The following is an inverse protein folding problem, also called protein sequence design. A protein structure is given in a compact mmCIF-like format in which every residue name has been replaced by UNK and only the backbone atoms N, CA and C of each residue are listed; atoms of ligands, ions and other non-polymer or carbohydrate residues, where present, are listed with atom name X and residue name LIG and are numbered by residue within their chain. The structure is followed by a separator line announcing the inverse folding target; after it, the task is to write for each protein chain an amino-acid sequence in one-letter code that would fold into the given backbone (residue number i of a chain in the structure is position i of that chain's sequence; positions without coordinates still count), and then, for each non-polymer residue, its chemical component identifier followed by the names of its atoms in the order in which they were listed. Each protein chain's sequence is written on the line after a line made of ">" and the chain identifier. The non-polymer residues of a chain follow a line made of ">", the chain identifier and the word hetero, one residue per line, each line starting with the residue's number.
data_IF_414801224593
#
_entry.id   IF_414801224593
#
_cell.length_a   1.000
_cell.length_b   1.000
_cell.length_c   1.000
_cell.angle_alpha   90.00
_cell.angle_beta   90.00
_cell.angle_gamma   90.00
#
_symmetry.space_group_name_H-M   'P 1'
#
loop_
_entity.id
_entity.type
_entity.pdbx_description
1 polymer ?
#
# COMPACT_ATOMS: atom_id res chain seq x y z
N UNK A 1 32.49 20.52 -7.26
CA UNK A 1 31.84 19.28 -7.39
C UNK A 1 30.44 19.36 -7.66
N UNK A 2 29.73 21.07 -8.31
CA UNK A 2 28.25 21.48 -8.65
C UNK A 2 28.57 21.78 -10.14
N UNK A 3 29.42 21.06 -10.82
CA UNK A 3 30.02 21.60 -12.49
C UNK A 3 29.32 20.26 -13.15
N UNK A 4 29.61 19.42 -12.53
CA UNK A 4 29.32 17.99 -13.24
C UNK A 4 27.87 17.34 -13.96
N UNK A 5 27.24 17.83 -13.23
CA UNK A 5 25.52 17.45 -13.21
C UNK A 5 24.29 18.73 -13.99
N UNK A 6 24.69 18.84 -15.60
CA UNK A 6 23.36 19.37 -15.98
C UNK A 6 22.80 18.00 -16.65
N UNK A 7 21.81 17.68 -16.46
CA UNK A 7 21.15 16.81 -16.75
C UNK A 7 20.95 16.24 -17.70
N UNK A 8 21.05 16.57 -19.54
CA UNK A 8 21.52 16.12 -20.29
C UNK A 8 22.80 15.60 -20.80
N UNK A 9 23.33 15.82 -20.18
CA UNK A 9 25.07 15.61 -20.13
C UNK A 9 25.01 13.95 -19.40
N UNK A 10 24.51 13.93 -18.06
CA UNK A 10 24.43 12.36 -17.50
C UNK A 10 23.52 11.06 -18.41
N UNK A 11 22.68 11.39 -19.51
CA UNK A 11 21.84 10.45 -19.89
C UNK A 11 22.97 10.37 -21.13
N UNK A 12 23.76 11.20 -21.74
CA UNK A 12 24.55 10.71 -22.83
C UNK A 12 25.53 9.97 -22.05
N UNK A 13 26.10 10.33 -20.51
CA UNK A 13 27.18 10.00 -20.01
C UNK A 13 26.95 7.89 -19.87
N UNK A 14 25.47 7.82 -19.77
CA UNK A 14 24.67 6.37 -19.26
C UNK A 14 24.77 5.57 -20.70
N UNK A 15 24.50 6.56 -21.64
CA UNK A 15 24.06 5.80 -23.12
C UNK A 15 25.88 5.34 -23.43
N UNK A 16 26.67 5.83 -23.59
CA UNK A 16 27.81 5.92 -23.96
C UNK A 16 28.58 4.96 -22.72
N UNK A 17 28.14 4.68 -21.32
CA UNK A 17 28.72 3.77 -20.85
C UNK A 17 30.08 4.34 -19.83
N UNK A 18 29.67 6.08 -19.90
CA UNK A 18 30.94 6.43 -19.17
C UNK A 18 30.59 6.98 -17.65
N UNK A 19 31.75 7.20 -16.92
CA UNK A 19 31.34 7.31 -15.81
C UNK A 19 30.11 7.01 -14.60
N UNK A 20 29.69 5.40 -14.72
CA UNK A 20 28.75 5.02 -14.37
C UNK A 20 28.87 5.07 -13.00
N UNK A 21 29.86 4.76 -11.95
CA UNK A 21 29.88 4.18 -10.90
C UNK A 21 30.31 5.50 -10.04
N UNK A 22 30.22 6.76 -10.80
CA UNK A 22 30.25 8.11 -10.32
C UNK A 22 28.87 8.70 -10.03
N UNK A 23 27.85 8.03 -11.34
CA UNK A 23 26.90 8.76 -11.65
C UNK A 23 25.99 7.74 -10.62
N UNK A 24 26.24 6.51 -10.19
CA UNK A 24 25.67 5.61 -9.12
C UNK A 24 26.09 6.04 -8.06
N UNK A 25 26.83 6.18 -7.55
CA UNK A 25 27.43 7.10 -6.37
C UNK A 25 26.84 8.34 -5.98
N UNK A 26 26.67 9.20 -6.98
CA UNK A 26 26.04 10.52 -6.74
C UNK A 26 23.79 9.86 -6.72
N UNK A 27 23.71 9.46 -7.48
CA UNK A 27 22.49 9.00 -6.91
C UNK A 27 21.56 8.77 -5.90
N UNK A 28 23.04 7.41 -5.30
CA UNK A 28 23.23 7.06 -3.82
C UNK A 28 22.94 7.69 -2.96
N UNK A 29 24.02 9.38 -2.97
CA UNK A 29 24.18 10.05 -2.14
C UNK A 29 22.91 10.85 -2.09
N UNK A 30 22.59 11.18 -2.95
CA UNK A 30 21.11 11.53 -3.43
C UNK A 30 19.52 11.41 -2.16
N UNK A 31 19.72 10.00 -2.53
CA UNK A 31 18.44 9.29 -1.97
C UNK A 31 18.60 9.22 -0.25
N UNK A 32 19.99 8.65 -0.04
CA UNK A 32 20.35 8.78 1.12
C UNK A 32 20.20 10.50 1.82
N UNK A 33 20.07 11.74 1.24
CA UNK A 33 20.16 12.74 1.78
C UNK A 33 18.72 13.55 1.77
N UNK A 34 18.24 13.57 0.81
CA UNK A 34 16.94 13.92 0.40
C UNK A 34 15.41 13.00 0.40
N UNK A 35 16.26 11.01 0.68
CA UNK A 35 15.29 10.50 0.10
C UNK A 35 14.11 9.93 -1.30
N UNK A 36 14.22 9.06 -1.49
CA UNK A 36 13.59 8.89 -2.84
C UNK A 36 13.02 9.60 -3.68
N UNK A 37 12.67 10.94 -3.19
CA UNK A 37 11.30 11.37 -3.99
C UNK A 37 12.52 12.24 -5.20
N UNK A 38 13.37 12.41 -5.25
CA UNK A 38 14.23 13.36 -6.15
C UNK A 38 14.18 12.66 -7.48
N UNK A 39 13.08 13.68 -8.75
CA UNK A 39 12.70 12.87 -9.60
C UNK A 39 14.11 13.05 -10.60
N UNK A 40 15.24 13.41 -10.62
CA UNK A 40 16.80 13.72 -10.96
C UNK A 40 17.06 12.27 -11.20
N UNK A 41 17.21 11.85 -9.38
CA UNK A 41 17.82 10.77 -9.23
C UNK A 41 16.66 9.83 -9.63
N UNK A 42 15.08 9.23 -9.68
CA UNK A 42 14.60 8.46 -10.37
C UNK A 42 14.96 7.99 -11.86
N UNK A 43 14.91 9.19 -12.89
CA UNK A 43 15.81 9.17 -13.73
C UNK A 43 16.95 8.68 -14.03
N UNK A 44 17.89 9.16 -13.64
CA UNK A 44 19.29 8.57 -13.64
C UNK A 44 19.02 6.97 -13.70
N UNK A 45 18.27 6.10 -12.01
CA UNK A 45 18.06 4.96 -12.10
C UNK A 45 17.72 4.77 -13.10
N UNK A 46 16.54 5.05 -13.54
CA UNK A 46 15.80 4.35 -15.10
C UNK A 46 16.45 4.44 -16.17
N UNK A 47 17.21 5.49 -16.69
CA UNK A 47 18.07 4.72 -17.92
C UNK A 47 19.72 4.47 -17.35
N UNK A 48 20.39 4.09 -16.04
CA UNK A 48 21.08 3.23 -15.85
C UNK A 48 20.45 1.52 -16.30
N UNK A 49 19.04 1.18 -15.74
CA UNK A 49 18.55 0.16 -15.93
C UNK A 49 18.45 -0.18 -17.05
N UNK A 50 17.86 1.02 -18.06
CA UNK A 50 17.42 0.91 -19.88
C UNK A 50 18.75 0.57 -20.21
N UNK A 51 20.03 1.64 -20.19
CA UNK A 51 21.00 1.50 -21.26
C UNK A 51 22.32 0.47 -20.59
N UNK A 52 22.29 0.29 -19.53
CA UNK A 52 23.54 -0.58 -18.68
C UNK A 52 22.96 -1.83 -17.66
N UNK A 53 22.24 -2.38 -18.24
CA UNK A 53 21.33 -3.39 -17.24
C UNK A 53 22.52 -4.46 -16.17
N UNK A 54 23.42 -4.61 -16.91
CA UNK A 54 24.59 -5.40 -16.24
C UNK A 54 25.43 -5.11 -15.24
N UNK A 55 25.46 -3.56 -15.17
CA UNK A 55 26.19 -2.68 -14.67
C UNK A 55 24.77 -2.40 -13.29
N UNK A 56 23.96 -1.88 -13.43
CA UNK A 56 22.82 -1.24 -12.81
C UNK A 56 22.65 -2.61 -11.45
N UNK A 57 22.92 -3.98 -12.07
CA UNK A 57 22.31 -5.45 -10.95
C UNK A 57 23.00 -5.19 -10.01
N UNK A 58 24.27 -4.73 -10.38
CA UNK A 58 25.41 -4.49 -9.68
C UNK A 58 25.03 -3.81 -8.36
N UNK A 59 24.14 -3.29 -8.60
CA UNK A 59 24.14 -1.94 -7.24
C UNK A 59 22.67 -1.83 -6.82
N UNK A 60 21.95 -2.89 -7.77
CA UNK A 60 20.62 -2.65 -7.73
C UNK A 60 20.11 -2.93 -6.38
N UNK A 61 20.28 -3.78 -5.24
CA UNK A 61 20.50 -4.27 -4.28
C UNK A 61 20.61 -3.35 -2.67
N UNK A 62 21.88 -2.76 -3.44
CA UNK A 62 22.57 -1.33 -2.82
C UNK A 62 21.21 -0.60 -3.11
N UNK A 63 20.59 -0.40 -4.07
CA UNK A 63 19.48 0.92 -3.88
C UNK A 63 18.57 0.76 -3.25
N UNK A 64 17.74 -0.24 -3.43
CA UNK A 64 16.84 -0.75 -3.01
C UNK A 64 16.78 -1.10 -1.71
N UNK A 65 17.76 -1.12 -0.60
CA UNK A 65 17.80 -0.85 0.42
C UNK A 65 17.92 0.33 0.84
N UNK A 66 18.48 1.56 -0.07
CA UNK A 66 19.10 2.60 0.59
C UNK A 66 17.24 3.47 0.25
N UNK A 67 16.58 2.72 -0.77
CA UNK A 67 15.33 2.98 -0.81
C UNK A 67 14.88 2.90 -0.03
N UNK A 68 14.67 1.77 1.04
CA UNK A 68 13.68 1.19 2.04
C UNK A 68 13.05 0.31 0.98
N UNK A 69 13.64 -0.04 0.25
CA UNK A 69 12.58 -1.33 -0.09
C UNK A 69 12.94 -2.52 -0.47
N UNK A 70 13.39 -2.76 0.66
CA UNK A 70 13.97 -4.34 0.89
C UNK A 70 13.46 -5.62 1.06
N UNK A 71 11.89 -5.11 0.93
CA UNK A 71 10.68 -5.77 0.54
C UNK A 71 10.53 -6.72 -0.76
N UNK A 72 11.74 -5.52 -1.65
CA UNK A 72 11.35 -5.85 -2.86
C UNK A 72 12.75 -7.20 -3.14
N UNK A 73 14.05 -7.44 -2.51
CA UNK A 73 15.22 -7.70 -2.55
C UNK A 73 14.98 -9.24 -1.77
N UNK A 74 14.80 -10.83 -2.67
CA UNK A 74 14.56 -11.94 -2.10
C UNK A 74 15.76 -12.32 -1.67
N UNK A 75 16.80 -12.33 -1.91
CA UNK A 75 17.88 -13.15 -1.85
C UNK A 75 19.14 -11.79 -1.17
N UNK A 76 19.10 -10.33 -0.42
CA UNK A 76 19.91 -9.97 -0.22
C UNK A 76 21.46 -10.31 0.23
N UNK A 77 22.74 -9.72 -0.18
CA UNK A 77 23.78 -9.99 0.09
C UNK A 77 24.64 -9.22 1.15
N UNK A 78 23.87 -8.27 1.42
CA UNK A 78 24.17 -7.04 2.57
C UNK A 78 23.90 -7.42 3.48
N UNK A 79 24.64 -7.04 4.96
CA UNK A 79 24.51 -7.72 6.62
C UNK A 79 22.76 -7.02 6.66
N UNK A 80 22.68 -5.68 6.48
CA UNK A 80 21.67 -5.06 6.51
C UNK A 80 20.28 -5.60 5.78
N UNK A 81 20.21 -5.68 4.67
CA UNK A 81 19.19 -6.75 3.73
C UNK A 81 19.24 -8.09 4.73
N UNK A 82 20.06 -8.63 5.40
CA UNK A 82 19.51 -10.07 5.80
C UNK A 82 18.92 -9.35 6.56
N UNK A 83 19.06 -8.30 7.67
CA UNK A 83 18.40 -8.35 8.94
C UNK A 83 16.76 -8.01 8.34
N UNK A 84 16.65 -7.03 7.60
CA UNK A 84 15.30 -6.49 6.97
C UNK A 84 14.50 -7.87 5.98
N UNK A 85 15.52 -9.04 5.07
CA UNK A 85 14.83 -10.11 5.37
C UNK A 85 14.10 -10.62 6.36
N UNK A 86 14.86 -11.09 7.39
CA UNK A 86 14.61 -11.84 8.59
C UNK A 86 13.12 -11.19 9.61
N UNK A 87 13.48 -9.52 9.06
CA UNK A 87 12.14 -8.95 9.54
C UNK A 87 11.00 -9.20 8.70
N UNK A 88 11.07 -9.36 7.37
CA UNK A 88 10.35 -9.88 6.39
C UNK A 88 9.73 -10.92 6.92
N UNK A 89 10.63 -11.94 7.16
CA UNK A 89 9.88 -13.21 7.29
C UNK A 89 9.28 -13.59 8.79
N UNK A 90 9.49 -12.32 9.67
CA UNK A 90 8.58 -12.13 11.34
C UNK A 90 7.61 -12.03 10.61
N UNK A 91 7.12 -11.12 9.66
CA UNK A 91 6.22 -10.37 9.91
C UNK A 91 5.10 -11.72 8.71
N UNK A 92 5.63 -11.48 7.72
CA UNK A 92 5.29 -13.08 6.91
C UNK A 92 4.35 -13.73 7.81
N UNK A 93 5.07 -15.07 8.41
CA UNK A 93 4.84 -15.73 8.98
C UNK A 93 3.55 -15.38 10.67
N UNK A 94 3.86 -14.12 10.83
CA UNK A 94 2.71 -13.50 11.52
C UNK A 94 1.39 -13.06 11.10
N UNK A 95 1.37 -12.64 9.89
CA UNK A 95 0.20 -11.74 9.20
C UNK A 95 -0.17 -12.56 7.77
N UNK A 96 0.69 -13.36 7.11
CA UNK A 96 0.51 -14.25 6.31
C UNK A 96 0.74 -14.29 4.96
N UNK A 97 1.06 -12.62 5.05
CA UNK A 97 2.06 -11.64 3.90
C UNK A 97 2.98 -10.95 3.74
N UNK A 98 3.37 -10.38 2.70
CA UNK A 98 4.47 -9.70 2.64
C UNK A 98 4.10 -8.14 2.96
N UNK A 99 4.85 -7.67 4.43
CA UNK A 99 4.27 -6.25 4.37
C UNK A 99 4.92 -5.18 4.48
N UNK A 100 5.00 -3.86 4.07
CA UNK A 100 6.09 -3.05 4.47
C UNK A 100 6.46 -2.82 5.57
N UNK A 101 7.26 -2.02 6.44
CA UNK A 101 7.19 -2.00 8.06
C UNK A 101 5.91 -0.96 8.14
N UNK A 102 5.69 0.03 7.76
CA UNK A 102 4.46 0.99 8.12
C UNK A 102 3.00 0.04 7.92
N UNK A 103 2.84 -1.29 6.69
CA UNK A 103 1.86 -1.66 7.14
C UNK A 103 1.98 -2.84 8.41
N UNK A 104 2.44 -3.04 8.81
CA UNK A 104 3.01 -4.35 9.87
C UNK A 104 2.40 -3.43 11.07
N UNK A 105 3.77 -2.20 11.43
CA UNK A 105 3.19 -1.19 12.53
C UNK A 105 1.76 -0.74 12.43
N UNK A 106 1.20 -0.69 11.28
CA UNK A 106 -0.19 -0.45 11.52
C UNK A 106 -1.47 -1.91 12.16
N UNK A 107 -0.78 -2.94 11.53
CA UNK A 107 -1.86 -4.09 11.83
C UNK A 107 -1.34 -4.15 13.64
N UNK A 108 -0.33 -4.27 13.90
CA UNK A 108 0.41 -4.24 14.77
C UNK A 108 -0.28 -3.21 16.50
N UNK A 109 -0.53 -1.96 15.66
CA UNK A 109 -1.19 -0.53 16.41
C UNK A 109 -2.64 -1.21 16.66
N UNK A 110 -3.32 -1.95 15.84
CA UNK A 110 -4.97 -1.64 15.24
C UNK A 110 -5.30 -3.32 16.32
N UNK A 111 -4.37 -4.04 16.60
CA UNK A 111 -4.51 -5.37 17.38
C UNK A 111 -5.46 -5.69 18.84
N UNK A 112 -4.68 -4.53 19.30
CA UNK A 112 -5.64 -4.03 21.08
C UNK A 112 -6.24 -2.91 20.70
N UNK A 113 -7.36 -2.15 19.53
CA UNK A 113 -7.72 -1.22 19.45
C UNK A 113 -9.12 -1.24 18.83
N UNK A 114 -10.15 -0.86 19.48
CA UNK A 114 -11.48 -0.51 19.54
C UNK A 114 -11.55 0.30 18.62
N UNK A 115 -10.95 1.04 18.43
CA UNK A 115 -10.82 2.66 17.22
C UNK A 115 -10.00 2.87 16.83
N UNK A 116 -8.86 3.27 15.73
CA UNK A 116 -8.34 3.61 15.22
C UNK A 116 -8.35 4.47 14.12
N UNK A 117 -7.33 5.03 13.75
CA UNK A 117 -7.03 6.02 12.95
C UNK A 117 -5.74 6.39 12.72
N UNK A 118 -5.48 6.38 11.14
CA UNK A 118 -4.22 6.65 10.24
C UNK A 118 -4.65 6.83 8.96
N UNK A 119 -3.20 8.18 9.53
CA UNK A 119 -3.05 9.02 7.81
C UNK A 119 -1.80 8.36 7.23
N UNK A 120 -1.52 8.25 6.11
CA UNK A 120 -0.90 7.91 4.80
C UNK A 120 -1.03 8.42 3.24
N UNK A 121 -0.24 8.96 2.77
CA UNK A 121 -0.47 8.89 1.36
C UNK A 121 -0.67 8.27 0.59
N UNK A 122 -1.71 8.04 -0.68
CA UNK A 122 -2.15 7.10 -1.83
C UNK A 122 -1.48 6.02 -1.66
N UNK A 123 -0.48 6.27 -2.20
CA UNK A 123 0.67 5.20 -2.86
C UNK A 123 1.12 4.01 -1.39
N UNK A 124 0.96 4.43 -0.10
CA UNK A 124 1.44 3.73 1.02
C UNK A 124 0.98 2.58 0.97
N UNK A 125 -0.22 2.17 0.27
CA UNK A 125 -0.96 0.95 0.26
C UNK A 125 -1.76 0.66 1.87
N UNK A 126 -2.20 1.44 1.86
CA UNK A 126 -4.22 1.81 2.88
C UNK A 126 -4.98 0.63 2.92
N UNK A 127 -5.40 -0.03 1.18
CA UNK A 127 -6.04 -1.13 0.59
C UNK A 127 -5.50 -2.77 1.09
N UNK A 128 -4.14 -2.75 1.57
CA UNK A 128 -3.60 -3.69 1.70
C UNK A 128 -4.06 -3.58 2.82
N UNK A 129 -3.93 -3.11 4.14
CA UNK A 129 -3.98 -2.91 5.35
C UNK A 129 -5.76 -3.25 5.59
N UNK A 130 -6.67 -2.91 4.80
CA UNK A 130 -7.75 -2.99 4.44
C UNK A 130 -8.64 -4.67 4.26
N UNK A 131 -7.72 -4.94 3.16
CA UNK A 131 -7.71 -6.27 3.00
C UNK A 131 -7.51 -7.42 4.36
N UNK A 132 -6.56 -7.06 4.52
CA UNK A 132 -6.16 -8.18 5.69
C UNK A 132 -7.09 -8.53 7.23
N UNK A 133 -7.26 -6.79 7.33
CA UNK A 133 -8.63 -7.06 8.46
C UNK A 133 -9.98 -7.19 8.03
N UNK A 134 -10.62 -7.32 6.67
CA UNK A 134 -11.94 -7.44 6.09
C UNK A 134 -11.25 -9.05 6.11
N UNK A 135 -10.06 -9.81 5.37
CA UNK A 135 -9.95 -11.80 5.72
C UNK A 135 -9.85 -12.03 6.69
N UNK A 136 -9.42 -11.04 8.35
CA UNK A 136 -9.84 -11.70 9.25
C UNK A 136 -11.16 -11.67 9.92
N UNK A 137 -11.75 -10.47 9.75
CA UNK A 137 -12.94 -10.35 10.13
C UNK A 137 -14.24 -11.57 10.37
N UNK A 138 -14.13 -12.32 11.31
CA UNK A 138 -15.29 -13.37 11.76
C UNK A 138 -16.66 -12.94 11.43
N UNK A 139 -17.31 -11.90 11.44
CA UNK A 139 -18.81 -11.31 11.10
C UNK A 139 -18.56 -10.69 10.18
N UNK A 140 -20.16 -9.45 9.91
CA UNK A 140 -20.31 -8.72 8.95
C UNK A 140 -19.28 -7.59 9.07
N UNK A 141 -19.02 -6.80 7.78
CA UNK A 141 -17.94 -6.02 7.56
C UNK A 141 -18.42 -4.58 7.23
N UNK A 142 -18.47 -3.46 7.23
CA UNK A 142 -18.87 -2.23 6.41
C UNK A 142 -17.59 -1.22 6.00
N UNK A 143 -17.37 -1.32 5.07
CA UNK A 143 -16.61 -0.44 4.28
C UNK A 143 -17.31 1.01 4.05
N UNK A 144 -16.44 2.46 4.21
CA UNK A 144 -17.49 2.83 3.56
C UNK A 144 -16.34 3.56 3.29
N UNK A 145 -17.25 4.48 1.77
CA UNK A 145 -16.12 4.99 0.92
C UNK A 145 -16.83 6.01 0.54
N UNK A 146 -15.97 7.03 0.16
CA UNK A 146 -16.64 8.39 0.03
C UNK A 146 -17.50 8.79 -1.51
N UNK A 147 -16.96 7.85 -2.58
CA UNK A 147 -17.84 8.15 -3.81
C UNK A 147 -18.44 6.39 -4.39
N UNK A 148 -19.25 6.67 -5.31
CA UNK A 148 -20.21 5.77 -5.99
C UNK A 148 -18.59 4.94 -6.73
N UNK A 149 -18.10 5.75 -6.99
CA UNK A 149 -17.34 5.07 -7.99
C UNK A 149 -16.01 4.18 -7.04
N UNK A 150 -15.81 4.64 -5.98
CA UNK A 150 -14.91 3.82 -5.30
C UNK A 150 -15.45 2.62 -5.50
N UNK A 151 -16.88 2.48 -4.94
CA UNK A 151 -17.61 1.15 -4.69
C UNK A 151 -17.43 -0.05 -5.65
N UNK A 152 -17.15 0.03 -6.77
CA UNK A 152 -16.91 -0.71 -7.74
C UNK A 152 -15.20 -1.10 -7.62
N UNK A 153 -14.61 -0.66 -7.70
CA UNK A 153 -13.24 -0.83 -7.19
C UNK A 153 -12.66 -1.51 -6.06
N UNK A 154 -13.48 -1.37 -4.93
CA UNK A 154 -13.57 -2.00 -3.48
C UNK A 154 -14.36 -3.56 -3.70
N UNK A 155 -15.61 -3.32 -4.82
CA UNK A 155 -15.98 -4.49 -4.49
C UNK A 155 -15.48 -5.47 -5.51
N UNK A 156 -14.83 -5.33 -6.78
CA UNK A 156 -13.89 -6.06 -7.47
C UNK A 156 -12.83 -6.47 -6.70
N UNK A 157 -12.13 -5.82 -6.48
CA UNK A 157 -10.83 -6.29 -4.95
C UNK A 157 -11.21 -6.91 -3.90
N UNK A 158 -12.39 -7.03 -3.33
CA UNK A 158 -12.73 -7.59 -2.05
C UNK A 158 -13.33 -8.93 -2.21
N UNK A 159 -13.75 -9.05 -3.53
CA UNK A 159 -14.47 -10.07 -4.36
C UNK A 159 -12.86 -11.47 -4.37
N UNK A 160 -12.15 -10.41 -4.75
CA UNK A 160 -10.81 -11.45 -5.34
C UNK A 160 -10.39 -12.28 -3.78
N UNK A 161 -10.68 -11.57 -2.85
CA UNK A 161 -9.87 -12.20 -1.75
C UNK A 161 -10.57 -12.86 -0.64
N UNK A 162 -11.92 -13.03 -0.76
CA UNK A 162 -12.82 -13.75 -0.04
C UNK A 162 -13.69 -14.95 -0.91
N UNK A 163 -14.19 -16.16 -0.35
CA UNK A 163 -14.81 -16.70 -0.88
C UNK A 163 -16.28 -16.44 -1.00
N UNK A 164 -16.61 -15.85 -2.69
CA UNK A 164 -17.90 -15.83 -2.42
C UNK A 164 -19.35 -16.81 -2.33
N UNK A 165 -18.61 -17.95 -1.67
CA UNK A 165 -19.60 -18.90 -1.73
C UNK A 165 -19.98 -18.90 -0.95
N UNK A 166 -19.84 -18.56 0.59
CA UNK A 166 -19.62 -18.04 1.90
C UNK A 166 -20.00 -16.56 2.48
N UNK A 167 -19.42 -15.91 1.44
CA UNK A 167 -19.33 -14.55 1.77
C UNK A 167 -20.33 -13.44 0.82
N UNK A 168 -21.35 -12.67 1.09
CA UNK A 168 -22.04 -11.57 0.46
C UNK A 168 -21.30 -10.42 0.03
N UNK A 169 -20.94 -9.92 -0.92
CA UNK A 169 -20.57 -8.63 -0.71
C UNK A 169 -21.20 -7.73 -1.41
N UNK A 170 -22.02 -6.82 -1.13
CA UNK A 170 -23.32 -5.83 -0.80
C UNK A 170 -22.69 -4.63 -1.43
N UNK A 171 -23.19 -3.87 -2.34
CA UNK A 171 -23.14 -2.32 -2.83
C UNK A 171 -24.39 -1.89 -2.00
N UNK A 172 -25.42 -2.29 -1.82
CA UNK A 172 -26.53 -1.66 -1.08
C UNK A 172 -27.09 -2.92 0.23
N UNK A 173 -28.01 -1.83 0.62
CA UNK A 173 -28.44 -2.95 1.85
C UNK A 173 -29.29 -3.93 1.47
N UNK A 174 -29.42 -4.80 1.28
CA UNK A 174 -30.36 -5.94 1.16
C UNK A 174 -30.40 -6.94 2.21
N UNK A 175 -31.54 -6.97 3.03
CA UNK A 175 -32.04 -7.91 4.46
C UNK A 175 -32.71 -9.02 4.34
N UNK A 176 -32.70 -9.58 2.50
CA UNK A 176 -32.98 -10.92 2.10
C UNK A 176 -31.85 -11.84 2.18
N UNK A 177 -30.93 -11.30 1.35
CA UNK A 177 -29.55 -11.75 0.64
C UNK A 177 -28.65 -12.11 1.87
N UNK A 178 -28.82 -10.95 2.86
CA UNK A 178 -27.96 -11.59 3.58
C UNK A 178 -27.93 -12.10 5.12
N UNK A 179 -28.86 -13.11 5.22
CA UNK A 179 -29.48 -14.08 6.00
C UNK A 179 -29.04 -15.15 5.19
N UNK A 180 -28.70 -15.62 4.04
CA UNK A 180 -28.37 -16.96 3.58
C UNK A 180 -26.74 -17.00 3.41
N UNK A 181 -25.80 -16.09 3.76
CA UNK A 181 -24.52 -15.81 4.05
C UNK A 181 -24.02 -16.08 5.52
N UNK A 182 -22.75 -16.61 5.63
CA UNK A 182 -21.97 -16.27 6.76
C UNK A 182 -21.86 -15.61 6.94
N UNK A 183 -21.16 -14.74 6.15
CA UNK A 183 -21.23 -13.24 6.90
C UNK A 183 -21.49 -12.17 5.55
N UNK A 184 -21.39 -11.06 5.78
CA UNK A 184 -21.73 -9.99 4.98
C UNK A 184 -20.72 -8.93 5.05
N UNK A 185 -20.29 -8.60 3.56
CA UNK A 185 -19.60 -7.40 3.83
C UNK A 185 -19.84 -6.67 2.71
N UNK A 186 -20.19 -5.26 3.44
CA UNK A 186 -21.61 -3.85 2.69
C UNK A 186 -20.15 -2.72 2.25
N UNK A 187 -20.70 -2.59 1.51
CA UNK A 187 -19.48 -1.07 0.90
C UNK A 187 -20.15 -0.24 0.17
N UNK A 188 -20.29 0.73 0.97
CA UNK A 188 -21.72 1.53 0.61
C UNK A 188 -21.13 2.88 0.89
N UNK A 189 -21.73 3.72 0.21
CA UNK A 189 -21.34 5.81 0.49
C UNK A 189 -21.57 6.09 2.31
N UNK A 190 -21.12 7.09 2.82
CA UNK A 190 -21.99 7.56 3.92
C UNK A 190 -23.62 7.50 3.77
N UNK A 191 -24.69 8.22 2.83
CA UNK A 191 -25.92 8.33 3.13
C UNK A 191 -26.43 7.02 3.11
N UNK A 192 -25.77 6.00 2.17
CA UNK A 192 -25.97 4.59 2.36
C UNK A 192 -26.28 4.07 3.52
N UNK A 193 -24.75 3.98 4.32
CA UNK A 193 -24.63 3.66 5.48
C UNK A 193 -25.51 3.91 6.74
N UNK A 194 -26.07 5.23 6.46
CA UNK A 194 -27.08 5.68 7.42
C UNK A 194 -28.24 4.51 7.46
N UNK A 195 -28.44 4.16 6.27
CA UNK A 195 -29.76 3.51 6.48
C UNK A 195 -29.39 2.49 6.71
N UNK A 196 -28.15 1.36 6.70
CA UNK A 196 -28.15 -0.04 7.49
C UNK A 196 -27.68 0.59 9.06
N UNK A 197 -27.79 1.01 8.96
CA UNK A 197 -27.09 1.44 10.87
C UNK A 197 -28.52 2.20 11.58
N UNK A 198 -29.31 2.55 11.05
CA UNK A 198 -30.76 2.90 11.74
C UNK A 198 -31.48 1.44 11.88
N UNK A 199 -31.49 0.16 11.12
CA UNK A 199 -31.76 -1.37 11.40
C UNK A 199 -30.62 -2.53 11.57
N UNK A 200 -29.84 -1.73 12.60
CA UNK A 200 -29.25 -2.76 12.63
C UNK A 200 -29.23 -4.10 13.88
N UNK A 201 -29.87 -4.47 14.06
CA UNK A 201 -30.88 -5.41 15.04
C UNK A 201 -30.65 -6.63 14.60
N UNK A 202 -30.39 -7.07 13.17
CA UNK A 202 -29.98 -8.36 12.23
C UNK A 202 -28.38 -8.83 11.69
N UNK A 203 -27.22 -7.17 12.14
CA UNK A 203 -26.07 -7.13 11.77
C UNK A 203 -25.28 -7.66 12.93
N UNK A 204 -24.45 -8.21 12.39
CA UNK A 204 -23.50 -8.73 13.78
C UNK A 204 -21.97 -8.40 12.96
N UNK A 205 -21.85 -6.51 13.27
CA UNK A 205 -20.87 -6.30 12.61
C UNK A 205 -19.49 -6.11 13.55
N UNK A 206 -18.22 -6.82 13.00
CA UNK A 206 -17.15 -6.79 13.67
C UNK A 206 -16.33 -5.54 13.13
N UNK A 207 -16.46 -5.12 11.69
CA UNK A 207 -15.22 -4.13 11.55
C UNK A 207 -16.16 -3.03 11.02
N UNK A 208 -15.51 -1.83 11.20
CA UNK A 208 -16.22 -0.78 9.72
C UNK A 208 -15.10 0.20 9.71
N UNK A 209 -14.79 -0.05 8.17
CA UNK A 209 -13.57 0.73 8.26
C UNK A 209 -14.07 2.03 6.96
N UNK A 210 -13.44 3.07 7.31
CA UNK A 210 -13.75 4.61 6.31
C UNK A 210 -12.29 4.33 5.33
N UNK A 211 -12.71 4.69 4.15
CA UNK A 211 -11.66 4.91 3.31
C UNK A 211 -12.14 6.71 3.13
N UNK A 212 -10.69 7.29 3.25
CA UNK A 212 -10.90 9.26 3.17
C UNK A 212 -11.94 9.93 4.11
N UNK A 213 -11.60 9.24 4.99
CA UNK A 213 -12.96 9.52 6.41
C UNK A 213 -13.35 11.01 6.18
N UNK A 214 -12.16 12.25 5.95
CA UNK A 214 -11.76 13.61 5.99
C UNK A 214 -12.69 14.04 4.76
N UNK A 215 -13.35 13.90 3.67
CA UNK A 215 -14.47 13.95 2.74
C UNK A 215 -15.73 13.37 3.18
N UNK A 216 -15.67 12.99 4.13
CA UNK A 216 -17.23 12.42 4.82
C UNK A 216 -17.76 13.79 5.56
N UNK A 217 -16.75 15.06 5.88
CA UNK A 217 -17.66 15.42 6.58
C UNK A 217 -18.00 16.80 5.68
N UNK A 218 -19.56 17.09 5.62
CA UNK A 218 -20.50 17.60 4.30
C UNK A 218 -19.67 19.36 4.81
N UNK A 219 -18.96 20.00 5.49
CA UNK A 219 -18.39 21.04 5.12
C UNK A 219 -17.29 20.84 4.53
N UNK A 220 -16.61 19.84 4.28
CA UNK A 220 -15.73 20.69 3.05
C UNK A 220 -16.08 20.47 1.75
N UNK A 221 -17.24 20.18 1.19
CA UNK A 221 -17.99 19.96 -0.11
C UNK A 221 -18.70 21.23 -0.30
N UNK A 222 -18.54 22.04 0.29
CA UNK A 222 -19.54 23.38 -0.30
C UNK A 222 -17.94 24.73 -0.23
N UNK A 223 -17.26 24.15 -0.06
CA UNK A 223 -16.28 25.63 -0.41
C UNK A 223 -16.18 25.91 -1.92
#
# INVERSE_FOLDING_TARGET
>A
MNDVIKSGNIIKKIRDGKQLEEIALFARNCIFRDGPKDTLVLEILSYLKLFQPTFFEKFEDELIETMGLFFKNPSPDTLQGVVFDMYRQHIKKRYGEDYTPMQASILEQIEDKHHFSFSAPTSTGKSFVFRNLIRSASNDVVVIVPSRALINEYYDRIRDIVNVKEVNVLTFVDRINTKFAKRNIFILTPERSRELFKNKSWLNIDLILFDEAQLSDEKSVRG
#
